data_IF_106546381920
#
_entry.id   IF_106546381920
#
_cell.length_a   1.000
_cell.length_b   1.000
_cell.length_c   1.000
_cell.angle_alpha   90.00
_cell.angle_beta   90.00
_cell.angle_gamma   90.00
#
_symmetry.space_group_name_H-M   'P 1'
#
loop_
_entity.id
_entity.type
_entity.pdbx_description
1 polymer ?
#
# COMPACT_ATOMS: atom_id res chain seq x y z
N UNK A 1 -14.79 25.40 -14.52
CA UNK A 1 -15.06 25.08 -13.77
C UNK A 1 -14.69 23.36 -13.53
N UNK A 2 -14.25 23.05 -12.32
CA UNK A 2 -12.63 21.71 -12.02
C UNK A 2 -13.80 20.84 -12.33
N UNK A 3 -13.14 19.97 -12.87
CA UNK A 3 -13.43 18.55 -12.99
C UNK A 3 -13.27 17.87 -11.97
N UNK A 4 -14.03 17.09 -11.29
CA UNK A 4 -13.63 16.23 -9.68
C UNK A 4 -13.96 14.66 -10.08
N UNK A 5 -12.97 14.06 -9.93
CA UNK A 5 -12.83 12.53 -9.84
C UNK A 5 -12.71 12.38 -8.33
N UNK A 6 -13.49 11.16 -7.71
CA UNK A 6 -13.50 10.88 -6.55
C UNK A 6 -13.43 9.09 -6.65
N UNK A 7 -12.50 8.89 -5.74
CA UNK A 7 -12.43 7.46 -6.20
C UNK A 7 -12.63 7.21 -4.80
N UNK A 8 -13.82 5.54 -4.64
CA UNK A 8 -14.19 5.34 -2.99
C UNK A 8 -12.96 4.48 -2.32
N UNK A 9 -12.63 5.10 -1.39
CA UNK A 9 -10.90 4.61 -0.46
C UNK A 9 -11.54 2.62 -0.24
N UNK A 10 -12.92 2.71 -0.17
CA UNK A 10 -13.45 0.70 -0.03
C UNK A 10 -13.61 0.04 -1.08
N UNK A 11 -13.90 0.82 -2.07
CA UNK A 11 -15.10 0.02 -3.22
C UNK A 11 -13.63 -0.16 -4.58
N UNK A 12 -12.69 1.20 -4.96
CA UNK A 12 -12.55 1.28 -5.75
C UNK A 12 -12.99 1.81 -6.93
N UNK A 13 -14.19 2.07 -6.82
CA UNK A 13 -15.22 2.84 -7.67
C UNK A 13 -14.80 4.98 -7.57
N UNK A 14 -14.87 4.49 -9.30
CA UNK A 14 -14.19 6.03 -9.71
C UNK A 14 -15.68 6.89 -10.33
N UNK A 15 -15.86 7.86 -9.45
CA UNK A 15 -17.10 8.74 -9.72
C UNK A 15 -16.50 10.53 -10.84
N UNK A 16 -17.07 10.05 -12.05
CA UNK A 16 -16.64 11.69 -12.53
C UNK A 16 -17.75 12.42 -12.42
N UNK A 17 -17.51 13.29 -11.66
CA UNK A 17 -18.63 14.46 -11.94
C UNK A 17 -18.09 15.48 -13.07
N UNK A 18 -18.60 15.26 -13.98
CA UNK A 18 -18.87 15.70 -15.20
C UNK A 18 -18.12 15.84 -16.34
N UNK A 19 -17.52 15.79 -17.51
CA UNK A 19 -16.28 16.19 -18.09
C UNK A 19 -17.20 17.17 -19.30
N UNK A 20 -16.43 18.63 -19.62
CA UNK A 20 -17.23 19.37 -20.76
C UNK A 20 -15.92 18.58 -22.32
N UNK A 21 -16.37 18.11 -23.13
CA UNK A 21 -15.63 17.42 -24.21
C UNK A 21 -15.03 18.50 -24.65
N UNK A 22 -15.15 19.37 -24.82
CA UNK A 22 -14.40 20.73 -25.39
C UNK A 22 -13.33 20.97 -24.29
N UNK A 23 -13.12 20.73 -23.18
CA UNK A 23 -11.96 20.55 -21.98
C UNK A 23 -10.74 19.69 -22.64
N UNK A 24 -10.88 18.36 -23.33
CA UNK A 24 -10.41 17.25 -23.57
C UNK A 24 -9.73 17.96 -24.67
N UNK A 25 -9.84 18.69 -25.33
CA UNK A 25 -9.30 19.08 -26.98
C UNK A 25 -8.09 20.16 -26.54
N UNK A 26 -8.49 21.06 -25.37
CA UNK A 26 -7.92 21.90 -25.21
C UNK A 26 -6.52 21.33 -24.43
N UNK A 27 -6.77 20.07 -23.22
CA UNK A 27 -6.07 19.73 -22.51
C UNK A 27 -4.50 19.40 -23.18
N UNK A 28 -5.36 18.66 -24.70
CA UNK A 28 -4.05 18.38 -25.60
C UNK A 28 -3.27 18.97 -25.85
N UNK A 29 -3.66 20.98 -26.24
CA UNK A 29 -2.30 21.25 -26.74
C UNK A 29 -1.78 22.08 -25.72
N UNK A 30 -2.40 22.27 -24.24
CA UNK A 30 -1.43 22.50 -23.00
C UNK A 30 -0.53 22.12 -22.09
N UNK A 31 -0.72 20.46 -22.16
CA UNK A 31 -0.04 19.27 -21.75
C UNK A 31 1.34 18.76 -22.32
N UNK A 32 1.65 19.34 -23.63
CA UNK A 32 2.45 18.79 -24.58
C UNK A 32 2.71 17.48 -24.75
N UNK A 33 2.90 16.75 -25.54
CA UNK A 33 3.00 15.31 -25.91
C UNK A 33 3.32 14.61 -24.96
N UNK A 34 2.50 13.45 -24.71
CA UNK A 34 3.04 12.66 -23.34
C UNK A 34 4.67 12.36 -23.45
N UNK A 35 5.10 12.60 -22.50
CA UNK A 35 6.98 11.98 -22.11
C UNK A 35 6.36 10.64 -21.57
N UNK A 36 7.81 9.86 -21.65
CA UNK A 36 7.85 8.88 -20.97
C UNK A 36 8.36 8.98 -20.13
N UNK A 37 7.60 9.21 -18.88
CA UNK A 37 8.26 9.22 -17.32
C UNK A 37 8.09 7.74 -16.92
N UNK A 38 9.05 6.98 -17.00
CA UNK A 38 9.37 5.46 -16.26
C UNK A 38 8.84 5.96 -15.08
N UNK A 39 7.36 5.58 -14.44
CA UNK A 39 6.85 5.32 -13.38
C UNK A 39 7.60 4.06 -11.78
N UNK A 40 9.12 3.52 -12.19
CA UNK A 40 9.26 2.85 -11.88
C UNK A 40 11.31 4.14 -11.45
N UNK A 41 11.41 5.22 -11.59
CA UNK A 41 12.38 6.09 -10.83
C UNK A 41 11.52 6.69 -10.01
N UNK A 42 11.44 6.56 -8.87
CA UNK A 42 11.23 7.27 -7.56
C UNK A 42 12.00 8.32 -7.17
N UNK A 43 11.61 9.23 -7.64
CA UNK A 43 12.46 10.69 -6.49
C UNK A 43 12.15 10.59 -4.93
N UNK A 44 13.06 10.05 -4.52
CA UNK A 44 13.84 9.68 -3.32
C UNK A 44 13.77 11.30 -2.52
N UNK A 45 12.68 11.21 -1.33
CA UNK A 45 13.27 12.35 -0.30
C UNK A 45 14.07 11.77 0.28
N UNK A 46 14.73 12.75 0.63
CA UNK A 46 16.16 12.60 1.39
C UNK A 46 15.00 12.46 3.11
N UNK A 47 15.29 11.88 4.01
CA UNK A 47 14.54 10.77 5.60
C UNK A 47 15.49 11.75 5.95
N UNK A 48 15.24 12.45 7.40
CA UNK A 48 16.43 12.70 8.12
C UNK A 48 16.68 11.71 9.49
N UNK A 49 18.06 11.89 9.79
CA UNK A 49 18.41 10.43 10.43
C UNK A 49 18.26 11.03 12.11
N UNK A 50 17.43 10.47 12.80
CA UNK A 50 17.18 10.58 14.38
C UNK A 50 17.77 9.45 14.93
N UNK A 51 18.64 9.54 15.39
CA UNK A 51 18.29 8.45 16.21
C UNK A 51 18.66 8.15 18.21
N UNK A 52 16.90 7.29 18.07
CA UNK A 52 16.80 7.13 19.45
C UNK A 52 16.61 5.73 19.67
N UNK A 53 16.62 4.84 20.63
CA UNK A 53 15.99 3.65 20.83
C UNK A 53 14.62 3.30 21.14
N UNK A 54 13.84 3.48 20.10
CA UNK A 54 12.39 3.25 19.87
C UNK A 54 12.32 2.04 18.44
N UNK A 55 11.26 0.98 18.52
CA UNK A 55 11.33 0.12 17.94
C UNK A 55 11.60 1.07 15.96
N UNK A 56 12.32 0.10 16.12
CA UNK A 56 12.83 0.68 14.43
C UNK A 56 12.09 -0.81 13.28
N UNK A 57 11.92 0.15 12.21
CA UNK A 57 11.45 -0.21 11.04
C UNK A 57 12.41 0.18 9.89
N UNK A 58 12.46 -1.19 9.02
CA UNK A 58 13.31 -0.97 7.72
C UNK A 58 12.28 -0.67 6.29
N UNK A 59 12.07 0.20 5.91
CA UNK A 59 11.71 0.87 5.15
C UNK A 59 12.49 1.25 3.65
N UNK A 60 12.86 0.54 2.57
CA UNK A 60 12.89 0.97 0.90
C UNK A 60 12.78 2.36 0.91
N UNK A 61 11.34 3.22 1.02
CA UNK A 61 10.73 4.07 0.78
C UNK A 61 9.59 4.53 1.27
N UNK A 62 9.15 6.15 1.51
CA UNK A 62 8.00 6.30 1.28
C UNK A 62 7.51 7.21 -0.30
N UNK A 63 6.10 7.13 -0.64
CA UNK A 63 5.98 7.51 -1.57
C UNK A 63 4.11 8.39 -1.27
N UNK A 64 3.84 9.48 -1.61
CA UNK A 64 2.70 9.73 -1.28
C UNK A 64 2.32 10.33 -2.79
N UNK A 65 0.57 10.29 -3.11
CA UNK A 65 -0.08 10.83 -4.44
C UNK A 65 -0.36 9.16 -4.78
N UNK A 66 0.11 8.03 -4.56
CA UNK A 66 -0.40 6.69 -5.19
C UNK A 66 -1.68 6.34 -5.97
N UNK A 67 -2.00 6.21 -6.87
CA UNK A 67 -3.30 5.86 -7.66
C UNK A 67 -3.38 4.37 -7.82
N UNK A 68 -2.14 3.30 -7.79
CA UNK A 68 -1.60 2.54 -8.40
C UNK A 68 -1.42 1.18 -6.67
N UNK A 69 -1.38 1.53 -5.83
CA UNK A 69 -1.26 0.89 -4.37
C UNK A 69 -2.22 0.70 -3.70
N UNK A 70 -3.52 0.82 -4.32
CA UNK A 70 -5.03 0.83 -3.74
C UNK A 70 -6.20 1.69 -4.06
N UNK A 71 -7.45 1.77 -3.60
CA UNK A 71 -8.08 2.33 -4.01
C UNK A 71 -7.96 3.61 -3.22
N UNK A 72 -8.35 5.05 -4.48
CA UNK A 72 -8.18 6.44 -3.76
C UNK A 72 -6.54 6.99 -3.61
N UNK A 73 -6.48 7.90 -3.33
CA UNK A 73 -5.13 8.40 -3.10
C UNK A 73 -4.33 7.96 -2.19
N UNK A 74 -3.50 7.16 -1.90
CA UNK A 74 -2.52 6.47 -1.10
C UNK A 74 -1.35 6.85 -0.39
N UNK A 75 -1.09 7.26 0.96
CA UNK A 75 0.77 7.49 1.25
C UNK A 75 1.02 5.83 1.37
N UNK A 76 2.32 5.38 0.60
CA UNK A 76 2.63 4.12 0.85
C UNK A 76 4.53 4.46 1.26
N UNK A 77 3.94 2.82 2.25
CA UNK A 77 5.20 2.48 2.72
C UNK A 77 5.67 1.74 1.98
N UNK A 78 6.67 1.29 1.41
CA UNK A 78 7.66 0.33 0.86
C UNK A 78 8.89 -0.03 2.06
N UNK A 79 8.12 -1.08 2.99
CA UNK A 79 8.90 -1.97 3.77
C UNK A 79 10.00 -2.56 3.26
N UNK A 80 11.29 -2.76 3.96
CA UNK A 80 11.96 -3.46 3.51
C UNK A 80 12.27 -4.90 4.05
N UNK A 81 12.64 -5.72 3.08
CA UNK A 81 13.31 -7.54 3.40
C UNK A 81 11.96 -8.32 3.19
N UNK A 82 12.30 -9.23 2.17
CA UNK A 82 11.73 -9.92 1.96
C UNK A 82 12.36 -11.46 1.29
N UNK A 83 12.14 -12.96 1.78
CA UNK A 83 13.11 -14.09 1.86
C UNK A 83 12.04 -14.84 0.22
N UNK A 84 10.87 -14.71 0.10
CA UNK A 84 10.28 -15.26 -1.03
C UNK A 84 10.79 -15.20 -2.31
N UNK A 85 11.12 -13.78 -2.06
CA UNK A 85 12.32 -13.41 -3.76
C UNK A 85 11.38 -13.95 -5.09
N UNK A 86 10.32 -13.80 -5.20
CA UNK A 86 9.46 -14.27 -6.49
C UNK A 86 10.02 -13.71 -7.72
N UNK A 87 10.04 -14.67 -8.88
CA UNK A 87 10.60 -14.25 -10.10
C UNK A 87 9.75 -13.12 -10.53
N UNK A 88 10.32 -11.86 -11.05
CA UNK A 88 9.94 -11.07 -11.69
C UNK A 88 8.92 -9.82 -10.57
N UNK A 89 9.55 -10.36 -9.33
CA UNK A 89 8.53 -9.37 -8.05
C UNK A 89 8.83 -7.69 -8.76
N UNK A 90 7.82 -6.77 -8.49
CA UNK A 90 7.77 -5.64 -8.65
C UNK A 90 8.49 -4.70 -7.80
N UNK A 91 8.80 -5.53 -6.39
CA UNK A 91 9.78 -4.89 -5.43
C UNK A 91 10.69 -6.00 -5.48
N UNK A 92 11.26 -6.10 -6.35
CA UNK A 92 12.32 -6.93 -6.09
C UNK A 92 13.75 -6.30 -5.54
N UNK A 93 13.76 -5.18 -5.18
CA UNK A 93 14.59 -4.41 -5.41
C UNK A 93 14.78 -4.23 -3.56
N UNK A 94 13.70 -4.41 -3.07
CA UNK A 94 13.35 -4.36 -1.43
C UNK A 94 14.14 -5.97 -0.99
N UNK A 95 14.41 -6.66 -1.68
CA UNK A 95 14.06 -8.58 -0.77
C UNK A 95 15.74 -8.49 0.00
N UNK A 96 16.84 -7.37 -0.07
CA UNK A 96 17.75 -7.43 0.76
C UNK A 96 17.55 -7.03 2.24
N UNK A 97 17.33 -7.70 3.48
CA UNK A 97 17.21 -7.61 4.64
C UNK A 97 17.90 -6.67 5.10
N UNK A 98 19.41 -6.02 4.90
CA UNK A 98 19.68 -4.93 5.53
C UNK A 98 19.81 -4.12 4.66
N UNK A 99 19.00 -3.62 3.41
CA UNK A 99 18.48 -3.05 2.80
C UNK A 99 18.12 -1.68 3.25
N UNK A 100 17.77 -0.43 2.34
CA UNK A 100 16.88 0.59 2.88
C UNK A 100 17.30 1.16 3.84
N UNK A 101 16.41 1.68 4.98
CA UNK A 101 16.99 2.39 5.53
C UNK A 101 16.36 2.22 7.40
N UNK A 102 16.48 2.33 8.21
CA UNK A 102 15.84 1.94 9.94
C UNK A 102 15.74 3.24 10.19
N UNK A 103 14.59 3.46 10.38
CA UNK A 103 13.83 4.72 10.97
C UNK A 103 12.41 4.33 12.03
N UNK A 104 12.36 5.27 12.74
CA UNK A 104 11.49 4.82 14.23
C UNK A 104 9.97 4.64 13.61
N UNK A 105 8.83 4.13 14.40
CA UNK A 105 7.95 3.98 13.86
C UNK A 105 7.34 4.84 13.94
N UNK A 106 7.74 6.17 14.95
CA UNK A 106 6.70 7.16 14.75
C UNK A 106 7.09 8.63 13.85
N UNK A 107 8.33 8.48 13.26
CA UNK A 107 8.82 8.76 12.09
C UNK A 107 8.53 8.30 10.71
N UNK A 108 8.17 7.35 10.87
CA UNK A 108 7.07 6.86 9.75
C UNK A 108 5.73 6.95 9.53
N UNK A 109 4.84 6.44 10.63
CA UNK A 109 3.64 7.67 11.07
C UNK A 109 3.62 8.80 10.48
N UNK A 110 4.44 9.56 11.57
CA UNK A 110 4.57 10.94 11.04
C UNK A 110 4.66 11.35 9.46
N UNK A 111 5.55 10.94 8.83
CA UNK A 111 5.68 10.81 7.42
C UNK A 111 4.63 10.57 6.48
N UNK A 112 3.90 9.18 6.98
CA UNK A 112 2.99 8.99 6.25
C UNK A 112 1.45 9.53 6.47
N UNK A 113 1.49 10.62 7.37
CA UNK A 113 0.22 11.44 7.93
C UNK A 113 0.38 12.91 7.90
N UNK A 114 1.30 13.63 7.49
CA UNK A 114 1.87 14.37 6.51
C UNK A 114 0.49 15.42 6.95
N UNK A 115 0.27 16.33 7.39
CA UNK A 115 -0.47 17.28 7.07
C UNK A 115 -1.05 18.10 5.76
N UNK A 116 0.52 18.52 4.98
CA UNK A 116 0.24 19.32 3.60
C UNK A 116 0.10 18.01 2.67
N UNK A 117 0.23 16.90 2.80
CA UNK A 117 -0.27 16.15 1.89
C UNK A 117 -1.57 15.02 2.26
N UNK A 118 -2.70 15.40 0.64
CA UNK A 118 -3.49 15.08 0.94
C UNK A 118 -3.61 13.34 0.65
N UNK A 119 -4.55 12.46 1.33
CA UNK A 119 -4.75 11.32 1.42
C UNK A 119 -6.03 10.83 1.56
N UNK A 120 -6.70 9.75 0.88
CA UNK A 120 -7.79 8.86 1.30
C UNK A 120 -7.54 7.72 2.55
N UNK A 121 -5.95 6.93 2.12
CA UNK A 121 -5.65 6.40 3.34
C UNK A 121 -4.11 5.64 3.01
N UNK A 122 -3.36 4.92 3.92
CA UNK A 122 -2.35 4.45 3.62
C UNK A 122 -2.36 3.19 3.16
N UNK A 123 -1.28 2.79 2.52
CA UNK A 123 -0.98 1.32 2.31
C UNK A 123 0.70 0.88 2.43
N UNK A 124 0.80 0.03 3.00
CA UNK A 124 2.33 -0.65 3.80
C UNK A 124 2.05 -2.27 2.47
N UNK A 125 3.13 -1.78 2.12
CA UNK A 125 3.65 -2.91 0.77
C UNK A 125 5.23 -2.71 0.53
N UNK A 126 5.59 -3.06 -0.29
CA UNK A 126 7.07 -3.21 -0.23
C UNK A 126 7.64 -4.38 -0.58
N UNK A 127 8.79 -5.16 0.14
CA UNK A 127 9.50 -7.07 0.03
C UNK A 127 8.01 -7.29 0.68
N UNK A 128 8.15 -7.90 2.13
CA UNK A 128 7.11 -8.60 3.37
C UNK A 128 7.18 -7.67 4.41
N UNK A 129 6.04 -6.74 3.89
CA UNK A 129 5.56 -6.31 5.66
C UNK A 129 5.37 -6.74 6.68
N UNK A 130 5.10 -7.72 6.95
CA UNK A 130 4.91 -8.61 7.71
C UNK A 130 5.78 -9.29 8.19
N UNK A 131 7.00 -9.38 7.31
CA UNK A 131 8.45 -10.30 7.94
C UNK A 131 9.18 -8.95 8.88
N UNK A 132 8.62 -7.83 9.22
CA UNK A 132 8.59 -6.88 10.71
C UNK A 132 7.49 -7.03 11.14
N UNK A 133 6.57 -7.65 11.67
CA UNK A 133 5.48 -7.65 12.29
C UNK A 133 5.21 -7.22 13.66
N UNK A 134 5.88 -6.52 14.50
CA UNK A 134 5.85 -6.00 15.66
C UNK A 134 5.75 -4.33 15.30
N UNK A 135 6.80 -3.66 14.46
CA UNK A 135 7.16 -2.80 13.82
C UNK A 135 5.58 -2.62 12.84
N UNK A 136 5.77 -3.28 12.18
CA UNK A 136 3.90 -3.18 11.28
C UNK A 136 2.85 -2.95 12.21
N UNK A 137 2.76 -3.75 13.10
CA UNK A 137 1.55 -3.69 14.04
C UNK A 137 1.54 -2.48 14.80
N UNK A 138 2.25 -2.03 15.45
CA UNK A 138 2.81 -0.57 15.74
C UNK A 138 1.96 0.25 14.64
N UNK A 139 2.85 0.82 13.70
CA UNK A 139 2.55 1.49 12.51
C UNK A 139 0.99 1.32 12.21
N UNK A 140 0.05 0.67 11.87
CA UNK A 140 -1.44 0.12 12.04
C UNK A 140 -2.40 0.98 12.65
N UNK A 141 -1.49 0.35 14.54
CA UNK A 141 -1.78 0.86 15.58
C UNK A 141 -2.10 2.02 15.64
N UNK A 142 -1.18 2.70 15.04
CA UNK A 142 -1.49 4.38 15.24
C UNK A 142 -1.81 5.18 13.97
N UNK A 143 -2.07 4.90 12.56
CA UNK A 143 -2.43 4.78 11.52
C UNK A 143 -4.21 4.64 12.47
N UNK A 144 -4.53 3.50 12.41
CA UNK A 144 -5.99 3.48 13.05
C UNK A 144 -6.58 4.65 14.24
N UNK A 145 -5.21 5.03 14.86
CA UNK A 145 -5.97 5.58 15.90
C UNK A 145 -5.69 6.92 15.51
N UNK A 146 -5.44 7.49 14.22
CA UNK A 146 -5.50 8.49 13.32
C UNK A 146 -6.77 8.57 12.49
N UNK A 147 -7.78 7.49 12.52
CA UNK A 147 -8.54 7.47 11.75
C UNK A 147 -8.27 7.15 10.67
N UNK A 148 -7.34 6.25 9.78
CA UNK A 148 -6.54 6.19 8.31
C UNK A 148 -7.27 4.98 8.42
N UNK A 149 -7.51 4.80 6.96
CA UNK A 149 -7.95 3.43 6.29
C UNK A 149 -6.56 2.88 5.71
N UNK A 150 -6.85 1.55 6.00
CA UNK A 150 -4.85 0.93 5.94
C UNK A 150 -5.19 -0.82 5.23
N UNK A 151 -4.51 -0.67 4.01
CA UNK A 151 -4.36 -1.64 3.21
C UNK A 151 -2.69 -2.07 3.39
N UNK A 152 -2.69 -3.52 3.63
CA UNK A 152 -1.75 -4.19 3.68
C UNK A 152 -1.36 -5.38 2.86
N UNK A 153 -0.43 -5.27 2.22
CA UNK A 153 0.35 -6.52 0.93
C UNK A 153 1.46 -7.46 2.02
N UNK A 154 0.63 -8.38 1.31
CA UNK A 154 1.58 -9.82 2.24
C UNK A 154 1.75 -10.55 1.00
N UNK A 155 3.01 -11.44 0.93
CA UNK A 155 3.10 -12.67 0.01
C UNK A 155 3.20 -13.93 0.52
N UNK A 156 2.40 -13.92 2.29
CA UNK A 156 1.64 -14.71 3.01
C UNK A 156 0.29 -14.96 2.72
N UNK A 157 -0.58 -16.15 2.85
CA UNK A 157 -1.55 -15.94 2.75
C UNK A 157 -2.50 -15.92 4.04
N UNK A 158 -3.98 -15.31 3.73
CA UNK A 158 -4.06 -14.97 5.81
C UNK A 158 -4.44 -16.53 6.47
N UNK A 159 -4.51 -17.76 6.19
CA UNK A 159 -4.42 -18.34 6.93
C UNK A 159 -3.55 -19.10 7.44
N UNK A 160 -1.78 -18.61 7.33
CA UNK A 160 -1.38 -19.01 7.45
C UNK A 160 -1.00 -18.05 8.47
N UNK A 161 -0.90 -16.64 8.53
CA UNK A 161 -0.74 -16.04 9.54
C UNK A 161 -1.41 -15.65 10.46
N UNK A 162 -2.54 -16.38 10.44
CA UNK A 162 -3.55 -16.62 11.54
C UNK A 162 -2.89 -17.96 12.40
N UNK A 163 -2.96 -18.54 11.61
CA UNK A 163 -2.04 -20.15 12.37
C UNK A 163 -0.79 -19.70 12.66
N UNK A 164 -0.16 -18.78 12.75
CA UNK A 164 1.05 -18.60 13.23
C UNK A 164 1.11 -18.51 14.42
N UNK A 165 -0.35 -17.67 15.46
CA UNK A 165 -0.63 -17.18 16.76
C UNK A 165 0.55 -16.24 17.21
N UNK A 166 0.82 -15.61 16.36
CA UNK A 166 2.08 -14.18 16.73
C UNK A 166 1.34 -13.00 17.11
N UNK A 167 1.37 -12.52 18.40
CA UNK A 167 0.57 -11.37 19.07
C UNK A 167 1.12 -10.03 18.43
N UNK A 168 1.70 -9.78 17.24
CA UNK A 168 2.08 -8.94 16.44
C UNK A 168 1.04 -8.83 15.34
N UNK A 169 0.99 -10.33 14.88
CA UNK A 169 0.54 -10.70 13.28
C UNK A 169 -0.72 -10.16 13.42
N UNK A 170 -1.59 -10.81 14.81
CA UNK A 170 -2.53 -10.88 15.25
C UNK A 170 -3.42 -9.17 15.33
N UNK A 171 -2.24 -8.32 15.82
CA UNK A 171 -2.60 -7.13 15.85
C UNK A 171 -2.71 -5.83 14.43
N UNK A 172 -2.03 -6.46 13.48
CA UNK A 172 -2.02 -5.94 11.96
C UNK A 172 -3.85 -6.55 11.25
N UNK A 173 -4.29 -7.83 11.74
CA UNK A 173 -4.84 -8.39 10.76
C UNK A 173 -6.25 -7.70 11.98
N UNK A 174 -6.28 -7.51 13.12
CA UNK A 174 -6.92 -7.28 13.82
C UNK A 174 -7.60 -5.62 13.67
N UNK A 175 -6.62 -5.12 13.10
CA UNK A 175 -6.78 -3.57 12.93
C UNK A 175 -6.89 -3.28 11.55
N UNK A 176 -6.02 -4.00 10.62
CA UNK A 176 -6.15 -3.33 9.14
C UNK A 176 -7.45 -3.39 8.71
N UNK A 177 -7.68 -2.59 7.77
CA UNK A 177 -9.12 -2.50 6.63
C UNK A 177 -9.10 -3.97 5.61
N UNK A 178 -7.91 -3.95 4.65
CA UNK A 178 -8.09 -4.74 3.62
C UNK A 178 -5.85 -5.31 4.12
N UNK A 179 -6.42 -6.59 3.29
CA UNK A 179 -5.09 -7.25 3.18
C UNK A 179 -5.05 -8.05 1.98
N UNK A 180 -4.43 -7.74 0.67
CA UNK A 180 -3.97 -8.33 0.01
C UNK A 180 -2.80 -9.19 -0.05
N UNK A 181 -3.14 -10.68 -0.05
CA UNK A 181 -2.11 -11.51 0.45
C UNK A 181 -2.01 -12.66 -0.83
N UNK A 182 -0.99 -13.39 -0.55
CA UNK A 182 -0.54 -14.37 -1.37
C UNK A 182 0.76 -13.82 -2.23
N UNK A 183 1.58 -14.78 -2.94
CA UNK A 183 2.42 -14.70 -3.27
C UNK A 183 2.30 -14.01 -4.80
N UNK A 184 3.41 -13.05 -5.03
CA UNK A 184 3.37 -12.86 -6.80
C UNK A 184 3.98 -14.54 -7.48
N UNK A 185 2.88 -14.82 -8.76
CA UNK A 185 3.50 -16.10 -9.60
C UNK A 185 3.49 -15.18 -10.90
N UNK A 186 4.67 -15.66 -11.04
CA UNK A 186 4.61 -15.04 -12.47
C UNK A 186 3.81 -15.80 -13.70
N UNK A 187 3.01 -17.22 -13.46
CA UNK A 187 2.66 -17.83 -14.31
C UNK A 187 0.94 -17.29 -14.55
N UNK A 188 0.37 -16.72 -13.51
CA UNK A 188 -0.55 -16.21 -13.07
C UNK A 188 -0.60 -14.45 -13.02
N UNK A 189 0.47 -14.10 -14.00
CA UNK A 189 0.64 -12.25 -13.83
C UNK A 189 -0.81 -12.29 -15.22
N UNK A 190 -1.35 -11.34 -14.41
CA UNK A 190 -2.41 -10.19 -15.31
C UNK A 190 -2.41 -9.02 -14.70
N UNK A 191 -2.54 -7.92 -15.82
CA UNK A 191 -2.08 -6.23 -15.74
C UNK A 191 -3.66 -5.87 -15.56
N UNK A 192 -4.24 -7.13 -15.84
CA UNK A 192 -6.17 -6.10 -15.50
C UNK A 192 -6.63 -6.33 -14.09
N UNK A 193 -5.85 -6.44 -13.75
CA UNK A 193 -6.34 -7.19 -12.05
C UNK A 193 -5.85 -5.45 -11.12
N UNK A 194 -7.12 -4.84 -10.35
CA UNK A 194 -6.68 -3.85 -9.70
C UNK A 194 -6.35 -4.34 -8.84
N UNK A 195 -4.91 -3.43 -8.54
CA UNK A 195 -3.96 -3.28 -7.66
C UNK A 195 -3.47 -4.78 -7.16
N UNK A 196 -3.27 -5.64 -7.83
CA UNK A 196 -2.34 -6.88 -7.69
C UNK A 196 -1.56 -7.60 -8.72
N UNK A 197 -0.74 -8.16 -8.40
CA UNK A 197 0.25 -8.64 -9.70
C UNK A 197 -0.36 -9.89 -10.26
N UNK A 198 -0.54 -10.66 -9.61
CA UNK A 198 -1.07 -11.99 -10.23
C UNK A 198 -2.58 -13.21 -9.58
N UNK A 199 -3.06 -13.51 -10.29
CA UNK A 199 -4.81 -13.99 -9.97
C UNK A 199 -4.76 -15.22 -8.86
N UNK A 200 -3.25 -15.12 -8.38
CA UNK A 200 -3.98 -16.19 -6.92
C UNK A 200 -3.74 -15.37 -5.71
N UNK A 201 -3.55 -13.55 -5.83
CA UNK A 201 -3.74 -13.08 -5.28
C UNK A 201 -5.20 -12.73 -4.58
N UNK A 202 -5.35 -12.38 -3.11
CA UNK A 202 -6.71 -12.32 -2.92
C UNK A 202 -7.05 -10.68 -1.96
N UNK A 203 -7.60 -10.02 -2.57
CA UNK A 203 -8.04 -8.77 -1.45
C UNK A 203 -9.32 -9.15 -0.21
N UNK A 204 -8.69 -9.10 0.54
CA UNK A 204 -9.63 -9.36 2.15
C UNK A 204 -10.15 -8.63 2.56
N UNK A 205 -11.70 -8.23 2.73
CA UNK A 205 -11.75 -7.51 3.85
C UNK A 205 -11.89 -7.87 4.93
N UNK A 206 -10.85 -7.30 5.96
CA UNK A 206 -10.35 -7.63 7.21
C UNK A 206 -11.43 -7.49 7.83
N UNK A 207 -12.34 -6.15 7.75
CA UNK A 207 -13.54 -5.52 9.00
C UNK A 207 -14.82 -6.38 8.96
N UNK A 208 -14.79 -6.72 7.83
CA UNK A 208 -16.32 -7.52 7.26
C UNK A 208 -15.57 -9.50 7.52
N UNK A 209 -14.54 -9.84 7.28
CA UNK A 209 -14.04 -10.95 7.92
C UNK A 209 -14.42 -10.78 9.50
N UNK A 210 -14.01 -10.26 10.17
CA UNK A 210 -13.24 -9.86 11.92
C UNK A 210 -15.46 -9.61 11.88
N UNK A 211 -16.40 -9.05 11.70
CA UNK A 211 -17.45 -9.35 11.62
C UNK A 211 -18.29 -10.43 11.66
N UNK A 212 -18.16 -10.94 10.53
CA UNK A 212 -18.76 -12.66 10.13
C UNK A 212 -18.58 -13.21 10.73
N UNK A 213 -17.01 -13.42 10.84
CA UNK A 213 -16.44 -14.74 11.43
C UNK A 213 -15.75 -15.56 10.09
N UNK A 214 -15.96 -15.23 9.18
CA UNK A 214 -15.90 -16.02 7.79
C UNK A 214 -14.70 -15.06 6.78
N UNK A 215 -13.88 -15.64 5.72
CA UNK A 215 -13.24 -15.48 4.82
C UNK A 215 -13.75 -14.17 4.00
N UNK A 216 -14.05 -12.84 4.12
CA UNK A 216 -14.68 -11.78 2.86
C UNK A 216 -13.58 -11.18 2.43
N UNK A 217 -14.16 -11.68 0.87
CA UNK A 217 -12.84 -10.92 -0.41
C UNK A 217 -13.55 -9.58 -1.22
N UNK A 218 -12.97 -8.95 -1.27
CA UNK A 218 -13.26 -7.67 -1.79
C UNK A 218 -12.85 -8.22 -3.22
N UNK A 219 -13.72 -7.53 -4.51
CA UNK A 219 -13.99 -7.14 -5.62
C UNK A 219 -13.24 -5.83 -5.97
N UNK A 220 -12.16 -5.65 -6.39
CA UNK A 220 -11.52 -4.04 -6.96
C UNK A 220 -12.05 -4.36 -8.69
N UNK A 221 -12.87 -3.47 -9.25
CA UNK A 221 -13.18 -3.36 -10.35
C UNK A 221 -12.35 -2.65 -11.07
#
# INVERSE_FOLDING_TARGET
MKTEFTINPHTGEMVVRSADEALLTRLQTYVGPSQDTDCGQSRQSPIPSGSNKSAQVRIASVVHGSLVDGPGVRSVAFMQGCTSSCSQCHSGHTHYLSGGIGVTVSELVSELVRADVARDGVTISGGEPLAQPEACAQVVTHLKGADIHVIVYSGLIYEDLVRAKDPALDGVLSLADVLVDGPFVVSLRDESLAYRGSSNQRVIDLAKTRETGKLCLLEWE
#
